data_IF_444920260828
#
_entry.id   IF_444920260828
#
_cell.length_a   1.000
_cell.length_b   1.000
_cell.length_c   1.000
_cell.angle_alpha   90.00
_cell.angle_beta   90.00
_cell.angle_gamma   90.00
#
_symmetry.space_group_name_H-M   'P 1'
#
loop_
_entity.id
_entity.type
_entity.pdbx_description
1 polymer ?
#
# COMPACT_ATOMS: atom_id res chain seq x y z
N UNK A 1 37.54 22.93 -52.78
CA UNK A 1 36.18 22.63 -51.61
C UNK A 1 35.72 21.05 -51.85
N UNK A 2 36.46 20.10 -50.98
CA UNK A 2 36.08 19.24 -50.58
C UNK A 2 35.10 18.62 -49.83
N UNK A 3 33.49 18.97 -49.74
CA UNK A 3 32.65 18.39 -49.51
C UNK A 3 32.41 17.45 -49.48
N UNK A 4 33.10 16.13 -48.46
CA UNK A 4 32.53 14.87 -48.14
C UNK A 4 31.16 15.20 -47.73
N UNK A 5 30.19 15.13 -48.02
CA UNK A 5 28.62 14.44 -47.92
C UNK A 5 28.57 13.16 -47.21
N UNK A 6 28.59 13.43 -46.16
CA UNK A 6 28.16 11.65 -45.42
C UNK A 6 27.54 11.00 -45.60
N UNK A 7 28.09 9.97 -46.54
CA UNK A 7 26.07 9.33 -47.16
C UNK A 7 25.61 8.97 -46.30
N UNK A 8 24.89 9.19 -45.50
CA UNK A 8 23.77 8.38 -44.30
C UNK A 8 23.58 6.91 -45.75
N UNK A 9 23.98 6.12 -44.67
CA UNK A 9 23.59 4.93 -45.04
C UNK A 9 21.65 5.06 -44.76
N UNK A 10 21.35 4.42 -45.98
CA UNK A 10 19.92 4.71 -45.87
C UNK A 10 19.54 3.23 -45.86
N UNK A 11 20.17 2.08 -45.49
CA UNK A 11 19.81 0.70 -45.64
C UNK A 11 19.68 0.36 -43.41
N UNK A 12 19.06 0.72 -43.44
CA UNK A 12 18.41 0.34 -41.93
C UNK A 12 19.33 -1.20 -41.43
N UNK A 13 19.49 -1.25 -40.48
CA UNK A 13 20.61 -2.34 -39.79
C UNK A 13 19.60 -3.59 -39.55
N UNK A 14 20.31 -4.69 -39.39
CA UNK A 14 19.24 -5.91 -39.14
C UNK A 14 18.71 -6.02 -38.54
N UNK A 15 17.72 -6.42 -38.43
CA UNK A 15 16.37 -6.72 -37.16
C UNK A 15 17.04 -7.28 -36.19
N UNK A 16 17.21 -6.95 -34.93
CA UNK A 16 17.28 -7.73 -33.67
C UNK A 16 16.84 -8.99 -33.41
N UNK A 17 17.46 -9.33 -32.55
CA UNK A 17 16.15 -11.19 -32.20
C UNK A 17 15.45 -10.82 -31.73
N UNK A 18 14.16 -11.24 -31.57
CA UNK A 18 13.12 -11.13 -30.76
C UNK A 18 13.26 -11.70 -29.24
N UNK A 19 12.33 -11.15 -28.11
CA UNK A 19 12.44 -11.95 -26.87
C UNK A 19 12.77 -13.39 -26.87
N UNK A 20 11.60 -14.07 -27.79
CA UNK A 20 11.57 -15.13 -27.86
C UNK A 20 12.73 -15.91 -28.40
N UNK A 21 13.29 -15.78 -29.54
CA UNK A 21 14.27 -15.88 -29.90
C UNK A 21 16.14 -16.02 -28.41
N UNK A 22 15.65 -14.93 -28.40
CA UNK A 22 16.78 -14.59 -27.00
C UNK A 22 16.43 -16.12 -26.37
N UNK A 23 15.33 -16.30 -25.42
CA UNK A 23 14.73 -17.07 -24.55
C UNK A 23 15.29 -18.54 -25.29
N UNK A 24 15.05 -18.98 -26.34
CA UNK A 24 15.13 -20.33 -27.18
C UNK A 24 16.78 -20.31 -27.17
N UNK A 25 17.64 -19.13 -27.29
CA UNK A 25 19.05 -19.26 -27.45
C UNK A 25 19.56 -19.85 -25.72
N UNK A 26 19.04 -19.17 -24.94
CA UNK A 26 18.80 -19.35 -23.11
C UNK A 26 18.16 -20.85 -23.22
N UNK A 27 17.98 -21.82 -23.93
CA UNK A 27 17.56 -23.20 -23.42
C UNK A 27 15.85 -23.30 -23.21
N UNK A 28 14.62 -22.16 -23.59
CA UNK A 28 14.14 -22.22 -23.64
C UNK A 28 13.56 -23.86 -25.36
N UNK A 29 12.90 -24.75 -24.45
CA UNK A 29 12.54 -25.64 -25.40
C UNK A 29 10.86 -25.87 -26.02
N UNK A 30 9.99 -24.73 -25.75
CA UNK A 30 8.55 -24.89 -25.88
C UNK A 30 8.65 -24.08 -27.16
N UNK A 31 7.53 -23.60 -27.32
CA UNK A 31 6.95 -22.78 -28.20
C UNK A 31 6.60 -21.55 -27.99
N UNK A 32 6.70 -20.09 -29.21
CA UNK A 32 6.26 -18.68 -28.48
C UNK A 32 4.58 -19.30 -27.52
N UNK A 33 3.58 -19.68 -28.20
CA UNK A 33 2.68 -19.61 -27.30
C UNK A 33 3.18 -20.30 -25.77
N UNK A 34 3.65 -21.05 -25.94
CA UNK A 34 4.20 -21.42 -24.60
C UNK A 34 4.65 -20.69 -23.41
N UNK A 35 5.61 -20.02 -24.05
CA UNK A 35 6.87 -19.27 -23.82
C UNK A 35 6.15 -18.09 -23.52
N UNK A 36 4.92 -17.21 -24.28
CA UNK A 36 4.21 -16.14 -23.83
C UNK A 36 3.02 -16.40 -22.78
N UNK A 37 3.00 -17.95 -22.26
CA UNK A 37 1.83 -18.12 -21.61
C UNK A 37 2.60 -18.12 -20.26
N UNK A 38 4.15 -18.79 -20.11
CA UNK A 38 5.02 -19.09 -19.26
C UNK A 38 5.38 -18.02 -18.85
N UNK A 39 5.07 -16.43 -18.88
CA UNK A 39 5.38 -14.87 -18.70
C UNK A 39 4.90 -14.69 -17.99
N UNK A 40 2.81 -15.03 -17.74
CA UNK A 40 2.19 -14.89 -17.03
C UNK A 40 2.61 -15.59 -15.33
N UNK A 41 2.36 -14.27 -14.02
CA UNK A 41 2.88 -15.03 -13.06
C UNK A 41 1.50 -15.43 -12.34
N UNK A 42 1.79 -15.93 -11.25
CA UNK A 42 0.88 -16.86 -10.28
C UNK A 42 -0.26 -15.47 -10.04
N UNK A 43 -1.26 -15.55 -10.06
CA UNK A 43 -2.09 -14.61 -9.01
C UNK A 43 -1.98 -14.65 -7.90
N UNK A 44 -1.91 -13.04 -7.47
CA UNK A 44 -1.36 -12.72 -6.21
C UNK A 44 -2.20 -13.51 -4.77
N UNK A 45 -2.11 -14.41 -3.79
CA UNK A 45 -3.02 -14.60 -2.85
C UNK A 45 -4.18 -13.55 -2.05
N UNK A 46 -4.95 -14.07 -1.98
CA UNK A 46 -6.01 -13.12 -1.07
C UNK A 46 -5.63 -12.31 -0.10
N UNK A 47 -5.87 -11.28 0.12
CA UNK A 47 -5.83 -10.55 1.10
C UNK A 47 -7.15 -10.41 2.33
N UNK A 48 -7.15 -10.73 3.62
CA UNK A 48 -7.99 -10.67 4.43
C UNK A 48 -7.73 -9.34 4.73
N UNK A 49 -9.50 -8.89 5.30
CA UNK A 49 -10.02 -7.32 5.46
C UNK A 49 -10.62 -7.18 6.64
N UNK A 50 -10.20 -6.86 7.76
CA UNK A 50 -10.95 -7.06 8.92
C UNK A 50 -10.95 -4.87 9.69
N UNK A 51 -12.17 -5.29 10.10
CA UNK A 51 -12.89 -3.77 10.85
C UNK A 51 -12.84 -3.92 12.16
N UNK A 52 -12.34 -2.86 12.76
CA UNK A 52 -12.06 -3.33 14.35
C UNK A 52 -12.40 -1.55 14.96
N UNK A 53 -13.82 -1.33 16.16
CA UNK A 53 -13.51 -0.55 16.95
C UNK A 53 -13.30 -0.77 18.00
N UNK A 54 -12.74 -0.01 18.44
CA UNK A 54 -11.87 0.43 20.19
C UNK A 54 -12.47 1.83 20.63
N UNK A 55 -12.67 1.85 21.99
CA UNK A 55 -12.49 2.95 22.40
C UNK A 55 -11.09 3.72 23.39
N UNK A 56 -10.56 4.74 22.93
CA UNK A 56 -9.24 5.08 23.97
C UNK A 56 -9.50 5.15 25.76
N UNK A 57 -8.65 5.08 25.96
CA UNK A 57 -8.45 5.06 27.27
C UNK A 57 -8.18 6.32 27.11
N UNK A 58 -7.75 6.68 29.23
CA UNK A 58 -7.55 7.92 29.54
C UNK A 58 -6.46 9.05 28.78
N UNK A 59 -5.39 8.23 28.24
CA UNK A 59 -4.04 8.51 27.71
C UNK A 59 -4.63 9.28 26.05
N UNK A 60 -6.35 8.80 25.66
CA UNK A 60 -6.29 8.98 24.51
C UNK A 60 -5.47 8.00 23.48
N UNK A 61 -5.36 6.12 24.24
CA UNK A 61 -4.59 5.30 23.67
C UNK A 61 -5.85 4.21 23.25
N UNK A 62 -5.95 3.73 21.77
CA UNK A 62 -7.39 2.82 21.86
C UNK A 62 -6.20 1.92 21.37
N UNK A 63 -6.37 0.37 21.79
CA UNK A 63 -5.60 -0.61 21.71
C UNK A 63 -6.82 -1.85 20.99
N UNK A 64 -6.45 -2.43 19.59
CA UNK A 64 -7.14 -3.29 19.00
C UNK A 64 -6.69 -4.35 19.02
N UNK A 65 -7.31 -5.81 19.26
CA UNK A 65 -6.94 -7.14 19.18
C UNK A 65 -7.37 -7.95 17.91
N UNK A 66 -6.64 -8.08 16.88
CA UNK A 66 -7.16 -9.18 16.18
C UNK A 66 -7.77 -10.27 16.01
N UNK A 67 -9.19 -10.47 15.49
CA UNK A 67 -9.94 -11.97 16.03
C UNK A 67 -9.20 -13.06 15.87
N UNK A 68 -8.05 -13.44 15.04
CA UNK A 68 -6.64 -14.00 14.60
C UNK A 68 -5.35 -13.03 13.99
N UNK A 69 -4.13 -13.81 14.05
CA UNK A 69 -2.84 -13.60 14.08
C UNK A 69 -3.13 -13.46 12.37
N UNK A 70 -2.76 -12.47 12.27
CA UNK A 70 -2.20 -12.50 10.78
C UNK A 70 -0.60 -12.73 10.86
N UNK A 71 -0.25 -13.68 9.35
CA UNK A 71 1.12 -14.41 9.38
C UNK A 71 2.64 -12.98 9.36
N UNK A 72 1.93 -11.61 9.34
CA UNK A 72 2.55 -10.46 9.35
C UNK A 72 2.17 -9.49 9.83
N UNK A 73 2.69 -8.26 10.11
CA UNK A 73 1.83 -7.25 10.56
C UNK A 73 1.45 -6.76 9.38
N UNK A 74 -0.09 -6.81 9.40
CA UNK A 74 -1.15 -6.14 8.17
C UNK A 74 -0.73 -4.81 8.49
N UNK A 75 -0.88 -3.85 7.31
CA UNK A 75 -1.15 -2.58 7.03
C UNK A 75 -2.84 -2.25 8.13
N UNK A 76 -2.70 -1.28 8.38
CA UNK A 76 -3.49 -0.70 9.88
C UNK A 76 -3.86 0.89 9.21
N UNK A 77 -5.47 0.98 8.67
CA UNK A 77 -5.50 2.37 8.31
C UNK A 77 -6.59 2.89 9.50
N UNK A 78 -6.83 3.83 9.39
CA UNK A 78 -7.64 4.68 10.43
C UNK A 78 -8.57 4.97 9.91
N UNK A 79 -9.83 4.65 10.20
CA UNK A 79 -10.98 5.03 9.67
C UNK A 79 -11.77 6.53 10.38
N UNK A 80 -11.32 7.72 9.96
CA UNK A 80 -11.73 8.61 10.21
C UNK A 80 -13.66 8.92 10.70
N UNK A 81 -13.97 9.81 11.46
CA UNK A 81 -15.62 9.84 11.21
C UNK A 81 -15.76 11.13 11.94
N UNK A 82 -17.18 11.28 12.18
CA UNK A 82 -18.04 12.70 13.05
C UNK A 82 -18.57 12.06 14.14
N UNK A 83 -17.91 12.76 15.38
CA UNK A 83 -18.96 12.90 16.46
C UNK A 83 -19.70 14.28 16.77
N UNK A 84 -20.96 14.38 16.42
CA UNK A 84 -21.64 15.70 15.59
C UNK A 84 -20.73 16.76 14.95
N UNK A 85 -20.03 17.59 15.62
CA UNK A 85 -19.90 18.35 14.39
C UNK A 85 -18.05 18.35 14.40
N UNK A 86 -17.47 17.39 15.53
CA UNK A 86 -15.82 17.31 15.43
C UNK A 86 -15.53 15.86 14.52
N UNK A 87 -14.34 15.80 13.88
CA UNK A 87 -14.01 14.94 13.12
C UNK A 87 -13.34 14.16 14.51
N UNK A 88 -13.71 12.91 14.28
CA UNK A 88 -13.16 11.63 15.19
C UNK A 88 -11.89 11.31 14.43
N UNK A 89 -10.34 11.12 14.56
CA UNK A 89 -9.73 10.45 13.47
C UNK A 89 -8.29 9.79 14.79
N UNK A 90 -6.95 9.90 13.89
CA UNK A 90 -5.83 9.43 14.62
C UNK A 90 -4.76 8.97 14.14
N UNK A 91 -4.06 8.17 14.58
CA UNK A 91 -2.32 7.62 13.91
C UNK A 91 -2.25 6.03 14.50
N UNK A 92 -1.99 5.15 13.98
CA UNK A 92 -1.64 4.09 14.29
C UNK A 92 -0.04 4.03 14.67
N UNK A 93 0.21 3.91 15.81
CA UNK A 93 0.97 3.55 16.66
C UNK A 93 2.19 2.42 16.76
N UNK A 94 1.65 1.74 16.87
CA UNK A 94 2.52 0.35 16.53
C UNK A 94 0.81 -0.99 16.15
N UNK A 95 1.64 -1.25 14.96
CA UNK A 95 1.19 -2.90 14.58
C UNK A 95 1.89 -4.24 14.97
N UNK A 96 1.03 -5.42 15.33
CA UNK A 96 1.70 -6.62 15.66
C UNK A 96 0.99 -7.40 14.90
N UNK A 97 1.17 -8.74 14.55
CA UNK A 97 0.29 -9.98 13.99
C UNK A 97 -1.16 -9.95 14.45
N UNK A 98 -1.25 -9.87 16.25
CA UNK A 98 -2.37 -9.94 16.51
C UNK A 98 -3.12 -8.70 17.23
N UNK A 99 -2.13 -7.33 16.92
CA UNK A 99 -3.42 -6.34 16.96
C UNK A 99 -2.56 -5.16 16.14
N UNK A 100 -3.23 -3.88 16.61
CA UNK A 100 -2.68 -2.37 17.11
C UNK A 100 -2.91 -1.69 17.95
N UNK A 101 -2.11 -0.79 18.32
CA UNK A 101 -2.75 0.58 19.08
C UNK A 101 -2.66 1.99 18.15
N UNK A 102 -3.96 2.85 18.67
CA UNK A 102 -3.79 4.48 17.88
C UNK A 102 -3.85 5.17 18.91
N UNK A 103 -3.33 6.23 18.62
CA UNK A 103 -3.46 7.76 19.25
C UNK A 103 -4.95 8.23 18.84
N UNK A 104 -5.59 8.54 19.60
CA UNK A 104 -6.88 9.10 18.85
C UNK A 104 -7.23 10.32 19.27
N UNK A 105 -7.45 11.30 18.32
CA UNK A 105 -7.35 12.81 18.59
C UNK A 105 -9.17 12.82 17.99
N UNK A 106 -9.54 14.24 18.52
CA UNK A 106 -10.39 15.08 18.05
C UNK A 106 -10.64 16.70 17.62
N UNK A 107 -10.88 16.77 16.15
CA UNK A 107 -10.72 18.68 15.96
C UNK A 107 -11.33 19.66 17.10
N UNK A 108 -10.82 20.44 17.23
CA UNK A 108 -11.60 21.29 17.80
C UNK A 108 -12.10 22.30 17.38
N UNK A 109 -13.08 22.90 18.36
CA UNK A 109 -14.15 23.94 17.55
C UNK A 109 -13.60 25.31 17.79
N UNK A 110 -12.28 25.45 18.26
CA UNK A 110 -11.59 27.07 18.37
C UNK A 110 -10.68 26.57 17.96
N UNK A 111 -9.77 27.54 17.51
CA UNK A 111 -8.45 27.05 17.50
C UNK A 111 -7.41 28.17 18.12
N UNK A 112 -6.62 28.09 19.38
CA UNK A 112 -5.55 28.64 19.77
C UNK A 112 -3.98 29.50 18.76
N UNK A 113 -4.02 30.20 19.04
CA UNK A 113 -2.62 30.90 17.66
C UNK A 113 -1.42 30.03 18.32
N UNK A 114 -1.35 28.79 19.58
CA UNK A 114 -0.37 28.51 19.82
C UNK A 114 -0.65 26.67 19.67
N UNK A 115 -1.78 26.36 19.12
CA UNK A 115 -2.11 25.02 19.37
C UNK A 115 -2.46 24.69 17.77
N UNK A 116 -2.39 23.19 17.96
CA UNK A 116 -2.71 23.26 16.53
C UNK A 116 -4.97 22.28 16.69
N UNK A 117 -5.07 22.16 15.32
CA UNK A 117 -6.51 21.60 14.84
C UNK A 117 -6.69 20.04 16.01
N UNK A 118 -6.25 19.20 15.82
CA UNK A 118 -6.58 18.91 17.01
C UNK A 118 -6.30 18.32 18.07
N UNK A 119 -6.98 17.70 19.21
CA UNK A 119 -6.71 17.49 20.51
C UNK A 119 -6.47 15.84 20.73
N UNK A 120 -6.01 15.71 21.98
CA UNK A 120 -6.57 13.72 22.45
C UNK A 120 -7.33 13.95 22.63
N UNK A 121 -8.43 12.80 22.37
CA UNK A 121 -9.72 12.30 22.44
C UNK A 121 -9.52 11.29 23.58
N UNK A 122 -9.67 11.09 25.04
CA UNK A 122 -9.61 10.20 25.39
C UNK A 122 -11.26 9.48 25.49
N UNK A 123 -11.47 8.42 25.64
CA UNK A 123 -12.92 7.61 26.13
C UNK A 123 -13.97 7.89 24.98
N UNK A 124 -13.07 7.69 23.47
CA UNK A 124 -13.96 8.09 22.31
C UNK A 124 -13.85 6.72 21.31
N UNK A 125 -14.47 6.30 20.92
CA UNK A 125 -14.51 4.93 19.49
C UNK A 125 -13.83 6.00 18.46
N UNK A 126 -12.77 4.85 17.98
CA UNK A 126 -11.83 5.10 16.66
C UNK A 126 -12.32 3.67 16.20
N UNK A 127 -12.30 3.67 14.73
CA UNK A 127 -12.50 2.54 13.50
C UNK A 127 -11.01 2.66 13.02
N UNK A 128 -10.65 0.94 12.55
CA UNK A 128 -9.27 0.99 12.01
C UNK A 128 -10.01 0.02 11.45
N UNK A 129 -8.99 -0.05 9.99
CA UNK A 129 -9.22 -1.43 9.21
C UNK A 129 -8.28 -2.09 9.17
N UNK A 130 -7.88 -3.55 9.37
CA UNK A 130 -6.53 -4.17 8.56
C UNK A 130 -6.51 -5.01 7.66
N UNK A 131 -5.66 -5.10 7.05
CA UNK A 131 -5.52 -5.14 5.38
C UNK A 131 -4.58 -6.38 5.48
N UNK A 132 -4.28 -7.24 5.34
CA UNK A 132 -3.28 -8.63 5.30
C UNK A 132 -3.55 -9.98 5.30
N UNK A 133 -2.65 -10.83 5.47
CA UNK A 133 -2.69 -12.17 5.24
C UNK A 133 -2.49 -12.23 6.72
#
# INVERSE_FOLDING_TARGET
MASLKGAASTVPGPAGKSAYEVAKVAGFAGTEAQWLASLQGAPGAPLRVEQYTATSNSSAVASYAFSSAFVAAPLVLVRSGWSGNQEIGGGITATTTTGCTAAVKRSRGTLLLTDGPFEPAPNTALTVVAIGR
#
